data_IF_794203270892
#
_entry.id   IF_794203270892
#
_cell.length_a   1.000
_cell.length_b   1.000
_cell.length_c   1.000
_cell.angle_alpha   90.00
_cell.angle_beta   90.00
_cell.angle_gamma   90.00
#
_symmetry.space_group_name_H-M   'P 1'
#
loop_
_entity.id
_entity.type
_entity.pdbx_description
1 polymer ?
#
# COMPACT_ATOMS: atom_id res chain seq x y z
N UNK A 1 35.97 -17.71 -21.57
CA UNK A 1 35.36 -18.47 -20.52
C UNK A 1 33.76 -17.58 -20.62
N UNK A 2 33.36 -18.56 -20.97
CA UNK A 2 31.45 -17.95 -20.75
C UNK A 2 31.52 -17.60 -19.41
N UNK A 3 30.65 -16.58 -18.73
CA UNK A 3 30.58 -16.87 -17.30
C UNK A 3 28.85 -17.64 -17.25
N UNK A 4 29.38 -18.00 -15.71
CA UNK A 4 27.92 -18.94 -15.49
C UNK A 4 26.53 -18.03 -15.76
N UNK A 5 25.55 -18.59 -16.27
CA UNK A 5 24.33 -17.44 -16.49
C UNK A 5 23.90 -17.19 -15.20
N UNK A 6 23.56 -16.76 -14.37
CA UNK A 6 23.02 -16.16 -13.53
C UNK A 6 21.58 -16.76 -13.08
N UNK A 7 21.45 -17.14 -12.57
CA UNK A 7 20.27 -18.09 -12.16
C UNK A 7 19.48 -17.57 -10.77
N UNK A 8 18.20 -16.55 -10.78
CA UNK A 8 17.63 -16.32 -9.58
C UNK A 8 16.76 -17.31 -8.96
N UNK A 9 16.42 -17.33 -7.66
CA UNK A 9 15.66 -17.69 -6.71
C UNK A 9 14.28 -17.89 -7.36
N UNK A 10 13.85 -19.18 -7.61
CA UNK A 10 12.16 -19.30 -7.45
C UNK A 10 11.22 -19.06 -6.56
N UNK A 11 11.59 -19.32 -5.77
CA UNK A 11 10.96 -19.39 -4.01
C UNK A 11 12.11 -18.42 -3.29
N UNK A 12 11.13 -18.08 -2.05
CA UNK A 12 11.94 -17.14 -1.18
C UNK A 12 11.68 -18.71 -0.26
N UNK A 13 12.57 -18.44 0.60
CA UNK A 13 12.83 -19.05 1.77
C UNK A 13 11.74 -18.54 3.06
N UNK A 14 11.14 -19.79 3.31
CA UNK A 14 10.50 -19.50 4.82
C UNK A 14 10.75 -19.27 6.21
N UNK A 15 10.58 -18.48 6.64
CA UNK A 15 10.82 -17.37 7.64
C UNK A 15 10.11 -17.42 8.17
N UNK A 16 10.04 -18.96 9.47
CA UNK A 16 8.75 -19.44 10.36
C UNK A 16 8.48 -17.71 11.97
N UNK A 17 9.77 -16.89 11.94
CA UNK A 17 10.15 -15.97 12.59
C UNK A 17 9.31 -14.82 12.91
N UNK A 18 8.66 -14.32 10.90
CA UNK A 18 8.16 -13.32 10.70
C UNK A 18 6.70 -12.93 11.57
N UNK A 19 7.17 -11.68 12.45
CA UNK A 19 6.13 -11.29 13.21
C UNK A 19 4.54 -11.40 12.60
N UNK A 20 3.49 -11.59 12.89
CA UNK A 20 1.87 -11.44 11.69
C UNK A 20 1.33 -10.41 12.26
N UNK A 21 1.40 -10.06 13.44
CA UNK A 21 0.45 -9.13 14.48
C UNK A 21 1.36 -7.66 14.80
N UNK A 22 0.43 -6.70 14.16
CA UNK A 22 0.97 -5.19 14.22
C UNK A 22 -0.62 -4.23 14.84
N UNK A 23 -0.97 -4.43 15.54
CA UNK A 23 -1.83 -4.20 16.22
C UNK A 23 -1.60 -2.43 17.41
N UNK A 24 -1.44 -1.50 16.85
CA UNK A 24 -0.87 -0.61 18.15
C UNK A 24 -2.29 -0.15 18.22
N UNK A 25 -2.57 0.79 19.56
CA UNK A 25 -3.43 1.26 20.16
C UNK A 25 -3.81 2.11 19.30
N UNK A 26 -3.47 3.11 18.56
CA UNK A 26 -3.97 4.34 17.72
C UNK A 26 -4.33 3.92 16.63
N UNK A 27 -4.14 2.71 16.41
CA UNK A 27 -5.35 2.43 14.95
C UNK A 27 -6.78 1.65 15.54
N UNK A 28 -6.55 1.34 16.64
CA UNK A 28 -7.95 0.64 17.15
C UNK A 28 -8.56 2.00 17.32
N UNK A 29 -7.85 3.42 18.03
CA UNK A 29 -8.49 3.93 17.98
C UNK A 29 -9.03 5.37 16.83
N UNK A 30 -7.85 5.20 15.80
CA UNK A 30 -8.48 5.50 14.59
C UNK A 30 -9.43 5.01 13.95
N UNK A 31 -9.74 3.71 13.63
CA UNK A 31 -10.94 3.01 13.14
C UNK A 31 -12.28 3.29 14.02
N UNK A 32 -12.06 3.45 15.03
CA UNK A 32 -13.05 4.10 15.84
C UNK A 32 -13.43 5.24 15.63
N UNK A 33 -12.67 6.37 15.76
CA UNK A 33 -13.01 7.40 15.72
C UNK A 33 -13.68 7.96 14.30
N UNK A 34 -13.35 7.34 12.68
CA UNK A 34 -13.77 6.96 11.51
C UNK A 34 -14.87 6.42 11.13
N UNK A 35 -15.35 5.55 12.12
CA UNK A 35 -16.82 4.86 12.20
C UNK A 35 -17.81 5.88 12.62
N UNK A 36 -17.20 6.55 13.71
CA UNK A 36 -18.62 7.92 14.57
C UNK A 36 -18.37 8.84 13.83
N UNK A 37 -17.64 9.08 12.30
CA UNK A 37 -17.70 10.50 12.00
C UNK A 37 -18.29 9.87 10.65
N UNK A 38 -18.73 8.53 10.26
CA UNK A 38 -19.40 7.87 8.86
C UNK A 38 -20.98 8.56 8.87
N UNK A 39 -21.46 9.27 10.29
CA UNK A 39 -23.01 9.78 9.37
C UNK A 39 -22.62 11.25 9.53
N UNK A 40 -21.39 11.85 9.11
CA UNK A 40 -21.46 13.07 8.44
C UNK A 40 -20.51 13.12 7.50
N UNK A 41 -19.98 11.73 6.86
CA UNK A 41 -19.24 11.60 5.57
C UNK A 41 -19.81 10.73 4.32
N UNK A 42 -19.89 11.77 3.16
CA UNK A 42 -20.68 11.24 1.96
C UNK A 42 -19.88 10.45 1.11
N UNK A 43 -18.97 9.90 1.20
CA UNK A 43 -18.08 9.71 0.50
C UNK A 43 -16.51 9.05 1.42
N UNK A 44 -16.44 7.97 0.83
CA UNK A 44 -15.00 7.29 1.19
C UNK A 44 -14.03 6.79 0.46
N UNK A 45 -12.14 7.47 0.03
CA UNK A 45 -11.86 7.19 -0.74
C UNK A 45 -11.17 5.90 -0.22
N UNK A 46 -10.99 4.79 -0.41
CA UNK A 46 -10.04 3.90 -0.05
C UNK A 46 -9.11 3.89 -0.62
N UNK A 47 -7.72 4.80 -0.42
CA UNK A 47 -6.15 3.82 -0.82
C UNK A 47 -5.62 2.81 -0.07
N UNK A 48 -5.00 2.24 -1.35
CA UNK A 48 -4.29 0.98 -1.21
C UNK A 48 -3.13 1.43 -2.38
N UNK A 49 -1.81 0.56 -2.21
CA UNK A 49 -0.48 0.43 -2.51
C UNK A 49 -0.57 -0.38 -3.93
N UNK A 50 -0.71 0.69 -5.09
CA UNK A 50 -0.21 0.51 -5.86
C UNK A 50 0.65 -1.43 -6.50
N UNK A 51 1.96 -1.15 -5.77
CA UNK A 51 2.10 -2.08 -6.22
C UNK A 51 2.41 -3.95 -5.36
N UNK A 52 1.31 -3.26 -4.53
CA UNK A 52 0.60 -4.81 -3.56
C UNK A 52 -1.01 -4.33 -3.90
N UNK A 53 -1.44 -4.39 -4.93
CA UNK A 53 -2.86 -4.21 -5.01
C UNK A 53 -3.64 -5.08 -4.26
N UNK A 54 -3.54 -6.76 -4.08
CA UNK A 54 -4.60 -7.67 -3.25
C UNK A 54 -3.86 -7.80 -1.78
N UNK A 55 -2.05 -7.55 -1.35
CA UNK A 55 -1.98 -7.41 -0.46
C UNK A 55 -2.38 -6.07 0.63
N UNK A 56 -2.26 -5.02 0.23
CA UNK A 56 -2.87 -3.66 0.54
C UNK A 56 -4.43 -3.78 1.22
N UNK A 57 -4.93 -4.52 1.31
CA UNK A 57 -6.77 -4.59 1.12
C UNK A 57 -6.77 -4.85 2.60
N UNK A 58 -7.28 -3.97 3.62
CA UNK A 58 -7.38 -3.84 4.78
C UNK A 58 -9.09 -4.08 5.60
N UNK A 59 -9.28 -5.84 5.70
CA UNK A 59 -10.47 -5.97 5.96
C UNK A 59 -11.58 -5.56 6.91
N UNK A 60 -10.58 -4.67 7.87
CA UNK A 60 -11.35 -3.79 9.01
C UNK A 60 -12.10 -2.68 8.36
N UNK A 61 -11.84 -2.26 6.96
CA UNK A 61 -12.61 -1.03 6.63
C UNK A 61 -13.96 -2.07 6.33
N UNK A 62 -13.98 -3.01 5.80
CA UNK A 62 -15.37 -3.60 5.17
C UNK A 62 -16.32 -3.53 6.45
N UNK A 63 -15.96 -4.23 7.27
CA UNK A 63 -16.81 -3.98 8.68
C UNK A 63 -17.07 -2.68 9.06
N UNK A 64 -15.84 -1.75 9.40
CA UNK A 64 -15.76 -0.63 9.78
C UNK A 64 -16.51 1.02 9.47
N UNK A 65 -16.47 0.23 7.80
CA UNK A 65 -16.92 1.52 6.59
C UNK A 65 -18.21 1.25 6.48
N UNK A 66 -19.18 0.13 6.60
CA UNK A 66 -20.84 -0.27 6.30
C UNK A 66 -20.30 -0.11 4.84
N UNK A 67 -22.10 0.38 5.00
CA UNK A 67 -22.46 1.16 3.24
C UNK A 67 -22.09 2.30 2.70
N UNK A 68 -21.06 3.29 3.61
CA UNK A 68 -20.85 4.60 2.88
C UNK A 68 -20.34 3.77 1.37
N UNK A 69 -21.13 5.06 0.34
CA UNK A 69 -20.40 4.99 -0.68
C UNK A 69 -18.46 5.53 -0.97
N UNK A 70 -18.21 4.19 -1.60
CA UNK A 70 -16.51 3.76 -1.80
C UNK A 70 -16.13 4.39 -3.18
N UNK A 71 -14.81 4.67 -3.57
CA UNK A 71 -14.37 4.89 -4.41
C UNK A 71 -12.65 4.10 -3.44
N UNK A 72 -12.22 3.44 -4.71
CA UNK A 72 -11.03 3.09 -4.66
C UNK A 72 -9.97 3.62 -5.08
N UNK A 73 -8.66 4.01 -4.92
CA UNK A 73 -7.72 4.61 -5.31
C UNK A 73 -5.92 3.70 -4.77
N UNK A 74 -5.82 3.53 -6.22
CA UNK A 74 -4.75 2.75 -6.13
C UNK A 74 -3.57 3.94 -6.40
N UNK A 75 -2.37 3.82 -5.49
CA UNK A 75 -1.60 5.23 -4.82
C UNK A 75 -0.14 4.68 -5.59
N UNK A 76 0.60 5.46 -6.04
CA UNK A 76 2.13 4.52 -6.16
C UNK A 76 2.16 4.37 -7.85
N UNK A 77 1.37 4.64 -8.67
CA UNK A 77 1.19 3.93 -9.75
C UNK A 77 2.45 3.81 -10.47
N UNK A 78 3.52 4.90 -10.45
CA UNK A 78 4.56 4.82 -11.22
C UNK A 78 5.68 3.90 -10.32
N UNK A 79 5.54 3.74 -9.56
CA UNK A 79 6.39 2.68 -9.03
C UNK A 79 6.06 1.19 -9.06
N UNK A 80 4.90 0.83 -9.42
CA UNK A 80 4.64 -0.42 -10.00
C UNK A 80 4.55 -0.61 -11.06
N UNK A 81 5.12 -0.29 -12.02
CA UNK A 81 5.39 -0.74 -13.32
C UNK A 81 5.24 0.57 -14.16
N UNK A 82 5.79 0.74 -15.55
CA UNK A 82 6.62 1.51 -16.40
C UNK A 82 5.36 2.55 -17.00
N UNK A 83 5.28 3.56 -16.60
CA UNK A 83 4.09 4.28 -17.51
C UNK A 83 3.86 3.94 -18.96
N UNK A 84 2.33 3.78 -19.12
CA UNK A 84 2.26 3.41 -20.92
C UNK A 84 2.50 2.06 -20.77
N UNK A 85 3.22 1.21 -20.37
CA UNK A 85 2.96 -0.10 -20.37
C UNK A 85 2.11 -0.85 -21.06
N UNK A 86 2.74 -2.33 -21.69
CA UNK A 86 1.62 -3.21 -22.25
C UNK A 86 1.42 -3.77 -20.53
N UNK A 87 2.03 -4.15 -19.78
CA UNK A 87 2.34 -4.66 -18.24
C UNK A 87 1.29 -3.61 -18.11
N UNK A 88 1.57 -2.77 -17.77
CA UNK A 88 0.91 -1.25 -16.71
C UNK A 88 -0.41 -2.28 -17.39
N UNK A 89 -1.18 -1.83 -18.60
CA UNK A 89 -2.65 -1.59 -18.79
C UNK A 89 -3.51 -2.94 -18.30
N UNK A 90 -2.50 -4.23 -18.66
CA UNK A 90 -2.74 -5.69 -17.92
C UNK A 90 -2.92 -5.60 -16.48
N UNK A 91 -2.07 -5.63 -16.26
CA UNK A 91 -1.93 -5.30 -14.47
C UNK A 91 -3.54 -4.05 -13.77
N UNK A 92 -3.79 -3.18 -14.61
CA UNK A 92 -4.87 -2.16 -14.05
C UNK A 92 -6.29 -2.78 -14.28
N UNK A 93 -6.10 -3.52 -15.58
CA UNK A 93 -7.40 -4.17 -15.96
C UNK A 93 -7.89 -5.61 -15.25
N UNK A 94 -6.82 -6.01 -14.86
CA UNK A 94 -6.93 -7.45 -13.63
C UNK A 94 -7.09 -6.62 -12.77
N UNK A 95 -6.47 -5.70 -11.67
CA UNK A 95 -6.96 -5.35 -10.78
C UNK A 95 -8.45 -4.64 -10.52
N UNK A 96 -9.08 -4.05 -11.76
CA UNK A 96 -10.06 -3.23 -11.78
C UNK A 96 -11.26 -4.39 -11.78
N UNK A 97 -10.77 -6.22 -11.79
CA UNK A 97 -11.74 -6.97 -12.00
C UNK A 97 -11.54 -7.08 -10.29
N UNK A 98 -10.78 -7.18 -9.60
CA UNK A 98 -11.17 -7.29 -7.91
C UNK A 98 -11.99 -6.32 -7.28
N UNK A 99 -12.13 -5.47 -8.00
CA UNK A 99 -12.76 -4.36 -6.97
C UNK A 99 -14.27 -4.25 -7.97
N UNK A 100 -15.13 -5.00 -8.39
CA UNK A 100 -16.00 -4.58 -9.40
C UNK A 100 -17.33 -3.98 -8.86
N UNK A 101 -17.14 -3.48 -8.02
CA UNK A 101 -18.49 -2.64 -7.09
C UNK A 101 -18.28 -1.17 -6.71
N UNK A 102 -16.75 -1.03 -7.25
CA UNK A 102 -16.25 0.09 -6.84
C UNK A 102 -16.02 0.97 -7.74
N UNK A 103 -15.94 2.37 -7.92
CA UNK A 103 -14.84 3.21 -8.89
C UNK A 103 -13.52 2.64 -8.45
N UNK A 104 -12.66 2.56 -9.20
CA UNK A 104 -11.37 2.41 -9.37
C UNK A 104 -10.61 3.77 -9.68
N UNK A 105 -9.80 4.25 -9.25
CA UNK A 105 -8.67 4.67 -9.99
C UNK A 105 -7.50 4.48 -9.42
N UNK A 106 -6.06 4.80 -10.25
CA UNK A 106 -5.04 4.69 -10.76
C UNK A 106 -3.95 6.17 -10.38
N UNK A 107 -3.10 6.89 -9.10
CA UNK A 107 -2.62 7.23 -9.41
C UNK A 107 -1.13 7.62 -8.66
N UNK A 108 -0.30 8.52 -9.74
CA UNK A 108 0.79 8.41 -8.96
C UNK A 108 1.20 9.86 -8.38
N UNK A 109 1.54 9.94 -7.80
CA UNK A 109 2.31 10.98 -6.63
C UNK A 109 2.47 12.49 -7.78
N UNK A 110 3.51 12.09 -9.05
CA UNK A 110 3.89 13.10 -9.49
C UNK A 110 2.80 13.50 -10.67
N UNK A 111 1.72 13.10 -11.20
CA UNK A 111 1.15 12.77 -11.85
C UNK A 111 -0.14 13.84 -11.72
N UNK A 112 -0.24 14.79 -12.37
CA UNK A 112 -1.52 16.09 -12.32
C UNK A 112 -2.73 15.47 -12.88
N UNK A 113 -2.41 14.68 -14.12
CA UNK A 113 -3.82 13.78 -14.84
C UNK A 113 -4.64 13.54 -14.07
N UNK A 114 -3.90 12.08 -13.23
CA UNK A 114 -4.17 11.14 -12.57
C UNK A 114 -5.64 11.51 -11.53
N UNK A 115 -5.05 12.69 -11.20
CA UNK A 115 -6.18 13.21 -10.10
C UNK A 115 -7.14 13.99 -10.47
N UNK A 116 -7.38 14.34 -11.54
CA UNK A 116 -8.21 14.47 -12.65
C UNK A 116 -9.49 14.13 -12.85
N UNK A 117 -9.35 12.73 -12.78
CA UNK A 117 -10.74 11.49 -12.77
C UNK A 117 -11.22 11.41 -11.67
N UNK A 118 -10.33 11.48 -10.59
CA UNK A 118 -11.15 11.38 -9.09
C UNK A 118 -11.88 12.53 -9.13
N UNK A 119 -11.07 13.84 -9.61
CA UNK A 119 -11.97 15.18 -9.09
C UNK A 119 -13.54 15.42 -9.84
N UNK A 120 -12.59 15.03 -11.19
CA UNK A 120 -14.04 14.79 -12.38
C UNK A 120 -15.63 13.70 -11.48
N UNK A 121 -15.19 12.50 -11.20
CA UNK A 121 -15.92 11.75 -10.57
C UNK A 121 -17.03 12.25 -9.33
N UNK A 122 -16.07 13.00 -8.18
CA UNK A 122 -16.43 13.39 -7.29
C UNK A 122 -17.35 14.90 -7.82
N UNK A 123 -17.34 15.57 -9.08
CA UNK A 123 -18.12 16.39 -9.53
C UNK A 123 -19.71 16.52 -10.02
N UNK A 124 -18.94 15.11 -11.03
CA UNK A 124 -20.50 14.53 -11.85
C UNK A 124 -21.06 13.42 -10.49
N UNK A 125 -20.91 12.82 -9.67
CA UNK A 125 -21.75 12.00 -9.24
C UNK A 125 -22.99 12.78 -9.10
N UNK A 126 -24.04 12.34 -9.31
CA UNK A 126 -25.57 12.74 -9.61
C UNK A 126 -26.24 12.61 -8.20
N UNK A 127 -25.90 10.80 -7.55
CA UNK A 127 -26.08 11.21 -6.20
C UNK A 127 -25.44 11.91 -5.64
N UNK A 128 -23.98 12.65 -5.77
CA UNK A 128 -23.09 12.96 -5.39
C UNK A 128 -23.25 14.60 -4.79
N UNK A 129 -22.36 15.75 -4.51
CA UNK A 129 -22.19 16.82 -3.70
C UNK A 129 -23.81 18.05 -4.40
N UNK A 130 -24.61 17.80 -5.01
CA UNK A 130 -25.29 18.41 -4.90
C UNK A 130 -26.46 18.44 -3.67
N UNK A 131 -25.59 18.60 -2.98
CA UNK A 131 -26.69 19.06 -1.21
C UNK A 131 -25.99 20.46 -1.44
N UNK A 132 -27.18 21.40 -0.76
CA UNK A 132 -27.00 22.59 -0.97
C UNK A 132 -25.38 23.10 0.47
N UNK A 133 -24.81 21.88 0.86
CA UNK A 133 -24.19 22.05 2.15
C UNK A 133 -22.89 21.57 1.97
N UNK A 134 -22.43 21.50 0.65
CA UNK A 134 -21.11 20.68 0.11
C UNK A 134 -20.99 19.15 0.44
N UNK A 135 -19.58 18.89 0.41
CA UNK A 135 -19.57 17.16 0.33
C UNK A 135 -18.56 16.82 0.80
N UNK A 136 -18.20 16.00 2.12
CA UNK A 136 -17.20 15.42 2.94
C UNK A 136 -17.05 14.14 2.49
N UNK A 137 -15.78 14.23 2.07
CA UNK A 137 -15.15 13.05 1.68
C UNK A 137 -14.47 12.58 2.95
N UNK A 138 -14.03 11.03 2.78
CA UNK A 138 -12.53 10.76 3.97
C UNK A 138 -12.24 9.89 3.41
N UNK A 139 -10.60 9.97 3.79
CA UNK A 139 -9.81 9.22 2.76
C UNK A 139 -9.25 8.03 4.07
N UNK A 140 -9.26 7.21 3.53
CA UNK A 140 -8.89 5.35 4.81
C UNK A 140 -8.02 4.95 4.01
N UNK A 141 -7.13 4.14 4.37
CA UNK A 141 -6.08 3.08 3.77
C UNK A 141 -4.88 2.81 5.20
N UNK A 142 -4.25 2.04 4.61
CA UNK A 142 -3.11 1.77 5.49
C UNK A 142 -2.05 2.07 5.51
N UNK A 143 -1.42 2.84 6.87
CA UNK A 143 -0.33 3.28 6.98
C UNK A 143 0.89 3.86 5.61
N UNK A 144 1.33 4.84 5.52
CA UNK A 144 2.05 5.17 4.51
C UNK A 144 1.61 4.59 3.06
N UNK A 145 0.17 4.44 2.88
CA UNK A 145 -0.18 4.26 0.97
C UNK A 145 0.36 5.04 0.60
N UNK A 146 -0.27 6.76 1.33
CA UNK A 146 -0.38 7.35 0.45
C UNK A 146 -0.97 8.56 0.51
N UNK A 147 -2.14 8.27 1.76
CA UNK A 147 -3.26 9.26 1.99
C UNK A 147 -3.21 10.95 2.03
N UNK A 148 -2.31 11.40 2.62
CA UNK A 148 -1.42 12.87 2.60
C UNK A 148 -1.33 13.03 1.31
N UNK A 149 -0.32 12.71 0.82
CA UNK A 149 -0.21 12.76 -0.19
C UNK A 149 -1.67 12.67 -1.60
N UNK A 150 -1.98 11.98 -1.75
CA UNK A 150 -3.54 12.05 -2.35
C UNK A 150 -4.40 13.21 -2.10
N UNK A 151 -4.53 13.75 -1.05
CA UNK A 151 -4.73 14.72 -0.42
C UNK A 151 -4.61 16.36 -1.07
N UNK A 152 -2.96 15.75 -0.85
CA UNK A 152 -2.38 17.35 -1.24
C UNK A 152 -2.56 17.36 -2.49
N UNK A 153 -2.57 16.56 -3.37
CA UNK A 153 -2.57 16.21 -5.10
C UNK A 153 -3.83 16.63 -5.19
N UNK A 154 -4.66 16.26 -5.37
CA UNK A 154 -6.25 16.97 -4.76
C UNK A 154 -6.74 18.53 -4.87
N UNK A 155 -5.95 18.79 -3.67
CA UNK A 155 -6.18 19.89 -3.17
C UNK A 155 -5.32 21.10 -4.12
N UNK A 156 -4.11 20.23 -4.54
CA UNK A 156 -3.23 21.70 -5.76
C UNK A 156 -3.73 21.42 -7.08
N UNK A 157 -4.32 20.47 -7.46
CA UNK A 157 -5.09 20.54 -8.87
C UNK A 157 -6.59 20.60 -8.93
N UNK A 158 -7.43 20.84 -7.68
CA UNK A 158 -8.78 21.33 -7.47
C UNK A 158 -8.92 22.68 -7.52
N UNK A 159 -8.02 23.29 -6.24
CA UNK A 159 -8.27 24.73 -6.21
C UNK A 159 -7.12 25.92 -6.07
N UNK A 160 -6.13 24.87 -6.74
CA UNK A 160 -4.42 25.51 -6.92
C UNK A 160 -4.10 26.06 -5.92
N UNK A 161 -4.19 25.58 -4.37
CA UNK A 161 -3.28 26.12 -3.41
C UNK A 161 -2.35 25.38 -2.99
N UNK A 162 -1.55 25.30 -1.61
CA UNK A 162 -0.33 25.17 -1.31
C UNK A 162 -0.57 23.45 -1.01
N UNK A 163 -0.04 22.83 -0.15
CA UNK A 163 0.34 21.59 0.37
C UNK A 163 -0.70 22.10 1.88
N UNK A 164 -1.28 20.86 2.55
CA UNK A 164 -2.12 21.71 3.46
C UNK A 164 -1.94 20.51 4.66
N UNK A 165 -1.66 18.74 4.04
CA UNK A 165 -0.94 17.88 5.01
C UNK A 165 0.20 17.94 5.18
N UNK A 166 0.58 17.59 6.41
CA UNK A 166 2.47 16.80 6.31
C UNK A 166 2.55 15.54 5.84
N UNK A 167 3.44 15.12 5.15
CA UNK A 167 3.58 13.75 4.34
C UNK A 167 5.28 13.34 5.10
N UNK A 168 5.07 12.00 5.08
CA UNK A 168 6.54 11.51 4.97
C UNK A 168 6.34 9.66 5.13
N UNK A 169 7.55 9.32 5.31
CA UNK A 169 7.51 7.97 4.63
C UNK A 169 7.69 6.96 6.06
N UNK A 170 7.53 7.72 7.58
CA UNK A 170 7.37 6.94 8.45
C UNK A 170 5.68 6.55 8.89
N UNK A 171 5.86 5.24 9.52
CA UNK A 171 4.10 5.03 9.83
C UNK A 171 3.86 5.64 10.86
N UNK A 172 2.62 6.06 11.53
CA UNK A 172 1.83 7.09 12.28
C UNK A 172 2.13 8.40 12.58
N UNK A 173 2.66 9.14 11.26
CA UNK A 173 2.96 10.38 10.97
C UNK A 173 1.45 11.30 11.30
N UNK A 174 0.48 10.61 10.53
CA UNK A 174 -0.93 11.22 10.66
C UNK A 174 -1.34 10.73 11.81
N UNK A 175 -1.52 11.22 13.01
CA UNK A 175 -1.76 10.89 14.52
C UNK A 175 -3.22 11.03 14.73
N UNK A 176 -4.03 12.19 14.07
CA UNK A 176 -5.11 12.64 14.38
C UNK A 176 -6.03 12.74 13.13
N UNK A 177 -7.05 12.86 12.99
CA UNK A 177 -7.83 13.13 12.33
C UNK A 177 -7.95 15.03 11.76
N UNK A 178 -7.19 15.04 10.72
CA UNK A 178 -6.85 16.60 10.53
C UNK A 178 -8.14 17.13 9.89
N UNK A 179 -8.14 19.14 9.99
CA UNK A 179 -8.73 19.57 9.77
C UNK A 179 -9.31 19.66 8.16
N UNK A 180 -10.79 20.21 7.66
CA UNK A 180 -10.98 19.44 6.72
C UNK A 180 -10.03 20.36 5.57
N UNK A 181 -10.08 19.44 4.20
CA UNK A 181 -9.23 20.39 3.51
C UNK A 181 -10.24 20.18 2.43
N UNK A 182 -10.30 21.78 1.81
CA UNK A 182 -10.93 21.88 0.61
C UNK A 182 -10.42 21.41 -0.77
N UNK A 183 -11.22 20.85 -1.87
CA UNK A 183 -10.39 20.46 -2.83
C UNK A 183 -11.37 20.87 -4.41
N UNK A 184 -12.23 20.82 -3.62
CA UNK A 184 -13.32 21.20 -5.06
C UNK A 184 -13.83 22.68 -4.37
N UNK A 185 -13.82 23.94 -5.26
CA UNK A 185 -14.34 24.67 -4.94
C UNK A 185 -15.44 25.43 -6.07
N UNK A 186 -16.69 25.71 -5.97
CA UNK A 186 -18.09 25.46 -6.57
C UNK A 186 -19.08 26.88 -6.44
N UNK A 187 -19.23 27.55 -7.12
CA UNK A 187 -20.28 29.04 -7.41
C UNK A 187 -21.29 29.20 -6.01
N UNK A 188 -22.18 27.89 -6.07
CA UNK A 188 -23.23 27.77 -5.24
C UNK A 188 -22.80 27.55 -4.06
N UNK A 189 -21.31 27.97 -3.05
CA UNK A 189 -20.62 27.67 -2.11
C UNK A 189 -20.87 25.77 -1.53
N UNK A 190 -21.39 25.20 -2.05
CA UNK A 190 -21.49 23.42 -1.78
C UNK A 190 -20.09 22.84 -2.64
N UNK A 191 -19.22 23.86 -1.85
CA UNK A 191 -17.52 22.74 -1.87
C UNK A 191 -17.36 21.34 -1.59
N UNK A 192 -16.26 21.00 -1.81
CA UNK A 192 -15.93 19.64 -1.17
C UNK A 192 -14.89 19.65 -0.18
N UNK A 193 -15.01 18.80 0.94
CA UNK A 193 -13.43 18.86 1.43
C UNK A 193 -13.56 17.74 1.92
N UNK A 194 -12.04 17.14 2.08
CA UNK A 194 -11.67 16.22 2.54
C UNK A 194 -10.86 16.26 3.83
N UNK A 195 -11.32 15.03 4.43
CA UNK A 195 -10.54 14.89 5.47
C UNK A 195 -9.31 13.51 5.97
N UNK A 196 -8.31 13.84 6.35
CA UNK A 196 -6.99 13.13 6.15
C UNK A 196 -7.23 12.23 7.64
N UNK A 197 -7.37 11.13 7.49
CA UNK A 197 -7.12 9.85 8.57
C UNK A 197 -5.51 9.63 8.78
N UNK A 198 -5.61 8.84 9.84
CA UNK A 198 -4.41 8.10 10.57
C UNK A 198 -4.83 6.33 9.96
N UNK A 199 -3.40 5.87 9.40
CA UNK A 199 -3.17 5.12 8.88
C UNK A 199 -3.74 3.48 9.72
N UNK A 200 -4.99 2.93 9.57
CA UNK A 200 -4.87 1.84 10.42
C UNK A 200 -4.41 0.98 9.33
N UNK A 201 -3.61 -0.11 10.22
CA UNK A 201 -2.81 -1.62 10.35
C UNK A 201 -3.90 -2.54 10.33
N UNK A 202 -4.10 -4.26 9.57
CA UNK A 202 -4.83 -4.84 10.30
C UNK A 202 -3.84 -5.42 11.54
N UNK A 203 -5.27 -6.16 12.22
CA UNK A 203 -4.93 -6.93 13.80
C UNK A 203 -3.69 -7.94 13.74
N UNK A 204 -3.73 -8.48 12.55
CA UNK A 204 -2.97 -10.12 12.26
C UNK A 204 -2.81 -10.01 10.63
N UNK A 205 -1.80 -9.89 10.26
CA UNK A 205 -1.80 -10.59 8.98
C UNK A 205 -1.78 -12.25 8.56
N UNK A 206 -2.88 -12.76 8.10
CA UNK A 206 -2.72 -13.99 7.89
C UNK A 206 -1.22 -15.03 7.44
N UNK A 207 -0.71 -14.45 6.54
CA UNK A 207 0.60 -14.79 5.85
C UNK A 207 1.23 -14.04 6.36
N UNK A 208 2.95 -14.70 6.03
CA UNK A 208 4.03 -14.54 6.62
C UNK A 208 4.32 -14.02 5.01
N UNK A 209 4.52 -14.02 3.98
CA UNK A 209 4.70 -13.31 2.86
C UNK A 209 4.05 -12.08 2.97
N UNK A 210 2.74 -12.13 2.97
CA UNK A 210 1.89 -10.83 2.83
C UNK A 210 2.69 -9.63 3.71
N UNK A 211 2.75 -10.17 5.02
CA UNK A 211 3.78 -9.56 6.13
C UNK A 211 4.90 -9.04 5.50
N UNK A 212 5.67 -9.62 5.04
CA UNK A 212 6.85 -8.93 4.34
C UNK A 212 6.92 -8.18 3.32
N UNK A 213 5.60 -8.09 2.61
CA UNK A 213 4.94 -7.11 1.22
C UNK A 213 4.72 -6.25 1.89
N UNK A 214 4.02 -5.87 2.86
CA UNK A 214 3.53 -5.25 3.35
C UNK A 214 4.55 -4.31 4.53
N UNK A 215 5.47 -4.53 5.02
CA UNK A 215 6.76 -4.09 5.81
C UNK A 215 7.80 -3.20 4.73
N UNK A 216 7.72 -3.81 3.38
CA UNK A 216 9.04 -3.55 2.49
C UNK A 216 7.84 -2.45 1.78
N UNK A 217 6.88 -2.37 1.40
CA UNK A 217 5.60 -1.28 1.54
C UNK A 217 5.77 0.61 2.65
N UNK A 218 6.36 -0.35 3.66
CA UNK A 218 6.46 0.34 4.64
C UNK A 218 4.86 0.77 5.18
N UNK A 219 4.40 -0.37 5.30
CA UNK A 219 2.96 -0.53 5.87
C UNK A 219 3.14 -0.29 7.83
N UNK A 220 4.59 -0.88 8.17
CA UNK A 220 4.43 -0.84 9.48
C UNK A 220 6.25 -0.75 9.89
N UNK A 221 6.46 -0.46 11.12
CA UNK A 221 7.74 0.71 11.27
C UNK A 221 8.95 -0.76 10.98
N UNK A 222 9.91 -0.26 10.17
CA UNK A 222 11.50 -0.82 9.96
C UNK A 222 11.89 -1.09 11.09
N UNK A 223 11.60 -1.31 12.08
CA UNK A 223 12.29 -2.14 13.13
C UNK A 223 11.24 -3.30 13.55
N UNK A 224 10.72 -3.63 12.57
CA UNK A 224 8.96 -4.81 12.96
C UNK A 224 9.81 -6.39 12.78
N UNK A 225 10.84 -5.82 11.22
CA UNK A 225 11.59 -7.06 10.50
C UNK A 225 12.74 -6.36 10.13
N UNK A 226 13.62 -7.48 10.59
CA UNK A 226 15.26 -7.38 10.35
C UNK A 226 15.36 -6.66 8.97
N UNK A 227 15.67 -5.37 8.95
CA UNK A 227 16.15 -4.76 7.50
C UNK A 227 17.10 -5.50 6.27
N UNK A 228 17.83 -6.71 7.24
CA UNK A 228 18.76 -7.35 6.32
C UNK A 228 17.91 -8.75 5.65
N UNK A 229 16.65 -8.82 6.48
CA UNK A 229 15.63 -10.06 6.01
C UNK A 229 15.08 -9.59 4.89
N UNK A 230 14.52 -8.29 5.34
CA UNK A 230 13.54 -7.66 4.02
C UNK A 230 14.31 -6.95 2.87
N UNK A 231 15.79 -6.79 3.06
CA UNK A 231 16.55 -6.38 1.78
C UNK A 231 16.71 -7.44 1.02
N UNK A 232 17.19 -8.94 1.76
CA UNK A 232 16.84 -9.92 1.15
C UNK A 232 15.99 -10.62 0.37
N UNK A 233 14.40 -10.53 0.48
CA UNK A 233 13.19 -10.46 0.03
C UNK A 233 12.81 -9.60 -1.41
N UNK A 234 13.71 -8.37 -0.93
CA UNK A 234 13.49 -7.09 -1.87
C UNK A 234 14.66 -8.09 -3.41
N UNK A 235 15.81 -8.13 -2.52
CA UNK A 235 16.56 -8.80 -3.73
C UNK A 235 16.18 -9.76 -4.61
N UNK A 236 15.31 -11.01 -3.71
CA UNK A 236 14.67 -12.13 -4.50
C UNK A 236 13.67 -11.27 -5.88
N UNK A 237 12.65 -10.64 -5.34
CA UNK A 237 11.94 -9.83 -6.11
C UNK A 237 12.65 -9.17 -7.30
N UNK A 238 13.86 -8.50 -6.89
CA UNK A 238 14.77 -7.60 -7.79
C UNK A 238 15.11 -8.48 -9.15
N UNK A 239 15.70 -9.80 -8.62
CA UNK A 239 16.46 -10.82 -9.89
C UNK A 239 15.35 -11.53 -10.43
N UNK A 240 13.83 -11.36 -9.86
CA UNK A 240 12.97 -12.04 -10.71
C UNK A 240 12.74 -10.66 -11.94
N UNK A 241 13.09 -9.59 -11.48
CA UNK A 241 12.73 -8.62 -12.47
C UNK A 241 13.81 -8.10 -13.21
N UNK A 242 14.93 -7.46 -12.58
CA UNK A 242 16.03 -7.30 -13.64
C UNK A 242 17.03 -6.85 -12.70
N UNK A 243 18.35 -7.49 -13.04
CA UNK A 243 19.22 -7.89 -12.25
C UNK A 243 20.65 -6.28 -12.32
N UNK A 244 20.24 -5.66 -13.40
CA UNK A 244 21.24 -4.89 -14.23
C UNK A 244 20.89 -3.72 -13.12
N UNK A 245 19.93 -3.62 -12.30
CA UNK A 245 19.57 -1.88 -11.73
C UNK A 245 20.26 -1.89 -10.35
N UNK A 246 20.71 -2.82 -9.92
CA UNK A 246 22.10 -2.94 -8.95
C UNK A 246 23.52 -3.51 -9.24
N UNK A 247 23.72 -3.75 -10.65
CA UNK A 247 25.11 -4.22 -11.08
C UNK A 247 26.24 -2.99 -10.67
N UNK A 248 25.87 -1.80 -10.52
CA UNK A 248 26.80 -1.12 -10.29
C UNK A 248 27.55 -1.19 -9.22
N UNK A 249 27.25 -2.12 -7.88
CA UNK A 249 27.72 -2.30 -6.75
C UNK A 249 28.07 -3.96 -6.72
N UNK A 250 27.84 -4.69 -7.33
CA UNK A 250 27.57 -6.02 -7.18
C UNK A 250 27.23 -6.73 -8.23
N UNK A 251 27.93 -8.01 -8.78
CA UNK A 251 27.47 -9.26 -9.66
C UNK A 251 26.43 -9.27 -9.18
N UNK A 252 25.53 -9.70 -10.32
CA UNK A 252 23.90 -10.70 -9.89
C UNK A 252 24.30 -11.96 -8.71
N UNK A 253 23.93 -11.92 -7.89
CA UNK A 253 24.01 -12.76 -6.53
C UNK A 253 22.13 -12.99 -6.11
N UNK A 254 22.44 -13.88 -5.57
CA UNK A 254 21.51 -14.74 -4.61
C UNK A 254 21.82 -14.28 -2.95
N UNK A 255 22.65 -13.73 -2.78
CA UNK A 255 23.56 -13.39 -1.46
C UNK A 255 23.14 -12.02 -1.00
N UNK A 256 22.38 -11.69 0.10
CA UNK A 256 22.09 -10.03 -0.02
C UNK A 256 23.70 -9.62 0.70
N UNK A 257 24.41 -10.89 1.80
CA UNK A 257 25.00 -10.07 2.27
C UNK A 257 26.39 -9.88 1.85
N UNK A 258 27.11 -10.12 0.51
CA UNK A 258 28.13 -10.23 -0.14
C UNK A 258 27.07 -8.15 -0.30
N UNK A 259 26.09 -8.04 -1.43
CA UNK A 259 25.54 -7.18 -2.10
C UNK A 259 25.19 -5.83 -0.88
N UNK A 260 25.07 -6.42 0.45
CA UNK A 260 25.28 -4.92 1.41
C UNK A 260 26.17 -4.70 1.75
N UNK A 261 27.12 -5.53 1.91
CA UNK A 261 28.52 -5.53 1.97
C UNK A 261 29.57 -4.17 0.97
N UNK A 262 29.24 -4.67 -0.52
CA UNK A 262 29.77 -3.51 -1.38
C UNK A 262 28.80 -2.59 -1.48
N UNK A 263 27.51 -2.88 -1.22
CA UNK A 263 26.33 -1.39 -1.44
C UNK A 263 26.55 -0.55 -0.51
N UNK A 264 27.05 -1.15 0.56
CA UNK A 264 27.55 -0.31 2.56
C UNK A 264 29.07 0.60 1.56
N UNK A 265 30.07 -0.29 0.79
CA UNK A 265 31.55 0.69 0.89
C UNK A 265 30.96 1.50 -0.07
N UNK A 266 30.70 1.29 -1.49
CA UNK A 266 30.09 2.44 -2.38
C UNK A 266 29.72 3.55 -2.12
N UNK A 267 28.49 3.41 -0.88
CA UNK A 267 27.95 4.36 -0.64
C UNK A 267 28.45 5.21 1.20
N UNK A 268 29.60 5.06 1.30
CA UNK A 268 30.27 5.50 2.67
C UNK A 268 29.14 4.75 4.18
N UNK A 269 27.97 3.51 3.68
CA UNK A 269 27.56 3.72 4.73
C UNK A 269 28.54 2.36 5.78
N UNK A 270 29.74 3.00 6.20
CA UNK A 270 30.25 2.51 7.52
C UNK A 270 30.53 2.80 8.52
N UNK A 271 30.59 2.05 9.40
CA UNK A 271 30.58 1.73 11.16
C UNK A 271 32.10 2.09 11.29
N UNK A 272 32.72 2.36 12.98
CA UNK A 272 33.86 2.62 12.97
C UNK A 272 34.76 1.46 12.50
N UNK A 273 35.70 2.27 12.68
CA UNK A 273 36.87 1.28 11.72
C UNK A 273 36.77 0.86 10.43
N UNK A 274 35.57 1.65 9.44
CA UNK A 274 35.77 1.58 7.97
C UNK A 274 34.72 -0.05 7.95
N UNK A 275 34.64 -0.87 8.98
CA UNK A 275 33.62 -1.74 8.64
C UNK A 275 32.37 -1.54 7.74
N UNK A 276 31.94 -2.02 6.98
CA UNK A 276 30.32 -2.02 5.97
C UNK A 276 29.03 -1.92 6.89
N UNK A 277 28.29 -1.11 7.39
CA UNK A 277 27.20 -1.32 7.98
C UNK A 277 25.78 -1.64 7.39
N UNK A 278 25.74 -3.12 7.44
CA UNK A 278 25.13 -4.12 6.52
C UNK A 278 23.52 -3.38 7.01
N UNK A 279 22.91 -3.40 8.19
CA UNK A 279 21.96 -2.87 8.69
C UNK A 279 21.50 -1.29 8.21
N UNK A 280 22.41 -0.34 8.50
CA UNK A 280 22.00 0.68 7.29
C UNK A 280 22.25 0.83 5.89
N UNK A 281 22.78 -0.20 5.18
CA UNK A 281 23.04 -0.56 3.87
C UNK A 281 21.28 -0.86 3.71
N UNK A 282 21.13 -1.89 4.20
CA UNK A 282 19.39 -2.69 3.95
C UNK A 282 18.75 -1.48 4.00
N UNK A 283 18.38 -0.52 5.12
CA UNK A 283 17.35 0.47 5.16
C UNK A 283 17.82 1.59 3.75
N UNK A 284 18.62 2.25 3.63
CA UNK A 284 19.39 2.41 2.56
C UNK A 284 18.76 1.71 1.24
N UNK A 285 18.94 0.15 1.41
CA UNK A 285 19.05 -0.43 -0.18
C UNK A 285 17.17 -0.07 -0.02
N UNK A 286 16.13 -0.76 0.77
CA UNK A 286 15.09 -0.80 0.72
C UNK A 286 14.32 0.89 0.56
N UNK A 287 14.89 2.02 1.03
CA UNK A 287 14.69 3.29 0.59
C UNK A 287 14.78 3.41 -1.07
N UNK A 288 15.93 3.10 -1.28
CA UNK A 288 15.96 3.48 -3.26
C UNK A 288 15.23 2.55 -3.71
N UNK A 289 14.54 1.26 -3.41
CA UNK A 289 13.06 1.06 -4.23
C UNK A 289 12.05 1.59 -3.77
N UNK A 290 11.61 2.13 -2.64
CA UNK A 290 10.24 2.88 -2.07
C UNK A 290 10.33 4.12 -3.11
N UNK A 291 11.65 4.38 -3.49
CA UNK A 291 11.73 5.62 -4.71
C UNK A 291 11.78 5.20 -5.37
N UNK A 292 11.43 4.25 -6.61
CA UNK A 292 11.46 3.81 -7.46
C UNK A 292 13.17 3.66 -8.15
N UNK A 293 14.18 3.60 -7.18
CA UNK A 293 15.35 3.47 -7.73
C UNK A 293 16.04 2.39 -8.00
N UNK A 294 15.26 1.37 -7.90
CA UNK A 294 15.77 -0.33 -8.01
C UNK A 294 14.69 -0.77 -8.53
N UNK A 295 14.02 -0.58 -9.98
CA UNK A 295 13.15 -1.13 -10.92
C UNK A 295 11.91 -0.76 -10.20
N UNK A 296 10.82 -1.08 -10.86
CA UNK A 296 9.19 -0.77 -10.56
C UNK A 296 8.68 -2.01 -11.05
N UNK A 297 7.74 -2.28 -10.02
CA UNK A 297 7.14 -4.16 -10.37
C UNK A 297 6.25 -4.13 -9.11
N UNK A 298 5.30 -4.97 -9.33
CA UNK A 298 4.64 -5.74 -8.33
C UNK A 298 5.12 -6.52 -7.29
N UNK A 299 4.63 -6.75 -5.88
CA UNK A 299 4.69 -7.98 -5.86
C UNK A 299 4.25 -8.55 -5.03
N UNK A 300 2.87 -8.50 -5.52
CA UNK A 300 1.39 -9.68 -5.54
C UNK A 300 1.50 -9.95 -7.10
N UNK A 301 1.86 -11.52 -7.35
CA UNK A 301 1.32 -12.55 -8.34
C UNK A 301 -0.35 -12.10 -8.57
N UNK A 302 -0.53 -10.93 -9.47
CA UNK A 302 -1.81 -10.78 -10.09
C UNK A 302 -2.45 -11.92 -10.90
N UNK A 303 -1.54 -12.58 -11.24
CA UNK A 303 -2.74 -14.24 -12.00
C UNK A 303 -2.75 -15.21 -11.22
N UNK A 304 -1.61 -15.33 -10.38
CA UNK A 304 -2.26 -16.45 -9.36
C UNK A 304 -3.29 -15.93 -8.23
N UNK A 305 -3.35 -14.57 -8.19
CA UNK A 305 -4.79 -13.88 -7.45
C UNK A 305 -5.80 -14.30 -8.28
N UNK A 306 -6.04 -13.61 -9.76
CA UNK A 306 -6.48 -14.02 -10.24
C UNK A 306 -7.37 -15.15 -10.44
N UNK A 307 -6.62 -16.24 -10.96
CA UNK A 307 -7.16 -17.99 -11.00
C UNK A 307 -7.68 -18.37 -9.20
N UNK A 308 -6.98 -17.94 -7.98
CA UNK A 308 -7.90 -17.93 -6.68
C UNK A 308 -9.21 -17.50 -6.94
N UNK A 309 -9.26 -16.25 -7.19
CA UNK A 309 -10.47 -16.08 -7.54
C UNK A 309 -11.51 -16.60 -8.16
N UNK A 310 -11.37 -17.12 -9.23
CA UNK A 310 -11.62 -18.07 -10.45
C UNK A 310 -12.13 -19.68 -9.60
N UNK A 311 -11.17 -19.84 -9.03
CA UNK A 311 -11.09 -21.24 -8.65
C UNK A 311 -12.72 -21.27 -7.01
N UNK A 312 -12.19 -20.17 -6.06
CA UNK A 312 -12.95 -19.89 -5.11
C UNK A 312 -14.50 -19.76 -5.45
N UNK A 313 -14.83 -18.49 -6.51
CA UNK A 313 -16.09 -18.47 -7.19
C UNK A 313 -16.92 -19.71 -7.72
N UNK A 314 -16.11 -20.74 -7.92
CA UNK A 314 -16.75 -22.05 -8.41
C UNK A 314 -17.09 -23.16 -7.12
N UNK A 315 -16.13 -22.29 -5.93
CA UNK A 315 -15.87 -23.62 -4.47
C UNK A 315 -17.36 -22.61 -3.56
N UNK A 316 -17.32 -21.71 -3.80
CA UNK A 316 -18.63 -20.71 -3.21
C UNK A 316 -20.15 -20.74 -3.65
N UNK A 317 -20.26 -21.45 -4.99
CA UNK A 317 -21.36 -21.85 -5.62
C UNK A 317 -21.93 -23.28 -4.64
N UNK A 318 -20.66 -23.81 -4.30
CA UNK A 318 -20.82 -25.11 -3.45
C UNK A 318 -21.07 -24.72 -1.73
N UNK A 319 -20.37 -24.05 -1.36
CA UNK A 319 -20.04 -23.97 0.47
C UNK A 319 -20.82 -22.59 0.93
N UNK A 320 -21.75 -22.29 1.83
CA UNK A 320 -22.51 -21.31 2.32
C UNK A 320 -21.26 -20.32 3.68
N UNK A 321 -21.90 -19.16 3.39
CA UNK A 321 -20.81 -18.31 4.42
C UNK A 321 -21.52 -18.58 5.75
N UNK A 322 -21.68 -19.47 6.41
CA UNK A 322 -21.91 -19.91 7.70
C UNK A 322 -20.63 -20.81 7.88
N UNK A 323 -20.03 -21.43 6.74
CA UNK A 323 -18.40 -22.07 7.08
C UNK A 323 -17.23 -21.08 7.29
N UNK A 324 -17.32 -19.82 6.55
CA UNK A 324 -16.04 -18.67 7.00
C UNK A 324 -16.08 -17.96 8.01
N UNK A 325 -17.80 -17.89 8.32
CA UNK A 325 -17.52 -17.73 10.12
C UNK A 325 -17.30 -17.96 11.18
N UNK A 326 -17.24 -20.14 10.61
CA UNK A 326 -16.67 -20.74 11.56
C UNK A 326 -15.32 -21.31 11.80
N UNK A 327 -14.66 -20.91 11.29
CA UNK A 327 -13.04 -20.46 10.85
C UNK A 327 -12.85 -19.45 11.89
N UNK A 328 -13.47 -18.46 11.30
CA UNK A 328 -13.23 -17.29 12.45
C UNK A 328 -13.22 -17.22 13.74
N UNK A 329 -14.64 -18.27 14.25
CA UNK A 329 -14.66 -18.22 15.15
C UNK A 329 -13.49 -19.95 16.22
N UNK A 330 -12.94 -20.33 15.55
CA UNK A 330 -12.48 -21.52 15.96
C UNK A 330 -10.63 -20.87 16.29
N UNK A 331 -10.63 -19.69 15.27
CA UNK A 331 -9.07 -18.76 15.30
C UNK A 331 -9.05 -18.22 16.45
N UNK A 332 -10.15 -17.29 16.69
CA UNK A 332 -10.35 -16.65 17.91
C UNK A 332 -10.54 -17.67 19.26
N UNK A 333 -10.43 -18.78 19.24
CA UNK A 333 -11.08 -19.51 20.48
C UNK A 333 -9.16 -19.70 20.96
N UNK A 334 -8.52 -20.11 20.07
CA UNK A 334 -7.21 -21.06 20.17
C UNK A 334 -6.07 -19.55 20.61
N UNK A 335 -6.26 -18.52 20.75
CA UNK A 335 -5.25 -17.67 20.88
C UNK A 335 -6.22 -16.35 21.63
N UNK A 336 -6.57 -16.64 23.14
CA UNK A 336 -7.25 -15.89 24.08
C UNK A 336 -6.30 -14.81 24.61
N UNK A 337 -6.31 -13.71 23.72
CA UNK A 337 -5.46 -12.63 24.00
C UNK A 337 -5.47 -12.77 25.71
N UNK A 338 -4.13 -12.81 26.57
CA UNK A 338 -4.68 -12.68 28.10
C UNK A 338 -4.38 -10.50 28.25
N UNK A 339 -5.93 -10.25 28.85
CA UNK A 339 -5.35 -8.89 28.96
C UNK A 339 -5.06 -8.26 29.94
#
# INVERSE_FOLDING_TARGET
MMAANFLPRQTFPSYASIPRSYFLGHHRAGLKRMQNMLSSIDYVVECRDYRVPVTSINPMFEEALGKTRRLIVYTKRDLGAESGSPAQKLAEKTIQRFDQNSAVFFVSSASRPDVSSILKHLRNDAEGPDKLVGCRVMVVGMPNVGKSTLINNLRNQGVRKAKAVQTGGQPGITRKIGTPVKIIERENGSHVYVLDTPGVFMPYVPDAEKMLKLALCGCVKDSVISPVTLADYLLYHINLHNTQVYERWSTPTNEIMPLLNDFARHTGLLAKGGVPNTELAALHFIQKWRAGGLGKFFLDDLQAEERHIQEGTKDEVGMSMSQARKAERIARKQHPQKL
#
